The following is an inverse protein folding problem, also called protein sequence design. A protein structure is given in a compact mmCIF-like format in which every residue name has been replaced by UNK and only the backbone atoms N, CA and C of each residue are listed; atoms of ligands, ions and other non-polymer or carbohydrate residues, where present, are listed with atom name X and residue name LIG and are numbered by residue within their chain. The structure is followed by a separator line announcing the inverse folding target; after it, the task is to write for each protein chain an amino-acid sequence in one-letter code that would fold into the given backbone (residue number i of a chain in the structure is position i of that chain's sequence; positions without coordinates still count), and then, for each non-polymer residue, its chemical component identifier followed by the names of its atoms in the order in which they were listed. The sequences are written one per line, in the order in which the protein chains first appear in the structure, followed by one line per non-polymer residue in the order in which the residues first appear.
data_IF_059127240371
#
_entry.id   IF_059127240371
#
_cell.length_a   1.000
_cell.length_b   1.000
_cell.length_c   1.000
_cell.angle_alpha   90.00
_cell.angle_beta   90.00
_cell.angle_gamma   90.00
#
_symmetry.space_group_name_H-M   'P 1'
#
loop_
_entity.id
_entity.type
_entity.pdbx_description
1 polymer ?
#
# COMPACT_ATOMS: atom_id res chain seq x y z
N UNK A 1 28.60 1.02 4.16
CA UNK A 1 27.41 -0.28 3.82
C UNK A 1 28.08 -0.89 2.86
N UNK A 2 27.64 -1.72 3.02
CA UNK A 2 28.74 -3.21 1.80
C UNK A 2 27.47 -3.21 0.75
N UNK A 3 28.11 -3.90 -0.04
CA UNK A 3 27.10 -4.35 -1.47
C UNK A 3 26.01 -5.22 -1.49
N UNK A 4 26.11 -6.05 -0.31
CA UNK A 4 24.43 -6.75 -0.03
C UNK A 4 23.65 -5.43 1.23
N UNK A 5 24.45 -4.38 1.42
CA UNK A 5 23.20 -3.27 2.91
C UNK A 5 22.42 -2.73 1.32
N UNK A 6 23.33 -2.52 -0.16
CA UNK A 6 22.73 -1.58 -0.82
C UNK A 6 21.57 -2.37 -1.70
N UNK A 7 21.68 -3.96 -2.06
CA UNK A 7 20.77 -5.03 -2.60
C UNK A 7 19.30 -4.91 -1.49
N UNK A 8 19.56 -4.75 -0.22
CA UNK A 8 18.55 -4.79 0.99
C UNK A 8 17.80 -3.21 0.26
N UNK A 9 18.32 -2.09 0.33
CA UNK A 9 17.78 -0.91 0.36
C UNK A 9 16.82 -1.00 -1.17
N UNK A 10 17.75 -1.33 -1.82
CA UNK A 10 17.15 -1.54 -3.31
C UNK A 10 16.09 -2.18 -3.28
N UNK A 11 15.90 -3.54 -2.65
CA UNK A 11 14.29 -4.26 -2.23
C UNK A 11 13.38 -3.96 -1.75
N UNK A 12 13.83 -3.35 -0.67
CA UNK A 12 12.74 -2.63 0.24
C UNK A 12 12.33 -1.36 -0.60
N UNK A 13 13.53 -0.54 -1.46
CA UNK A 13 12.22 0.24 -2.17
C UNK A 13 11.30 -0.24 -3.32
N UNK A 14 11.99 -1.47 -4.21
CA UNK A 14 10.64 -2.31 -5.05
C UNK A 14 9.52 -2.71 -4.21
N UNK A 15 9.50 -2.92 -3.01
CA UNK A 15 8.47 -3.38 -1.98
C UNK A 15 7.66 -1.91 -1.93
N UNK A 16 8.29 -1.41 -1.51
CA UNK A 16 7.36 -0.17 -1.09
C UNK A 16 7.02 0.85 -2.17
N UNK A 17 7.28 0.61 -3.46
CA UNK A 17 6.57 1.01 -4.92
C UNK A 17 5.54 -0.20 -4.96
N UNK A 18 5.61 -1.62 -5.05
CA UNK A 18 4.95 -2.60 -5.52
C UNK A 18 3.75 -2.77 -4.11
N UNK A 19 3.54 -2.01 -3.16
CA UNK A 19 2.33 -2.03 -2.47
C UNK A 19 1.25 -1.37 -2.83
N UNK A 20 1.24 0.07 -3.09
CA UNK A 20 1.07 1.11 -3.82
C UNK A 20 0.58 0.80 -4.75
N UNK A 21 1.26 0.56 -5.83
CA UNK A 21 1.52 0.49 -7.25
C UNK A 21 0.75 -0.38 -8.23
N UNK A 22 0.87 -1.92 -7.07
CA UNK A 22 -0.07 -2.89 -7.63
C UNK A 22 -1.33 -3.10 -6.98
N UNK A 23 -1.46 -2.39 -5.96
CA UNK A 23 -2.58 -2.72 -4.77
C UNK A 23 -4.10 -2.82 -5.69
N UNK A 24 -4.57 -1.89 -6.86
CA UNK A 24 -6.20 -1.90 -7.22
C UNK A 24 -6.06 -2.42 -9.15
N UNK A 25 -5.10 -2.68 -9.60
CA UNK A 25 -5.51 -3.11 -10.53
C UNK A 25 -4.46 -4.60 -11.00
N UNK A 26 -3.85 -4.91 -10.21
CA UNK A 26 -3.19 -5.72 -10.47
C UNK A 26 -3.97 -6.80 -9.45
N UNK A 27 -4.22 -7.68 -9.94
CA UNK A 27 -4.54 -9.57 -9.17
C UNK A 27 -3.72 -9.45 -7.60
N UNK A 28 -3.80 -9.19 -6.25
CA UNK A 28 -3.34 -9.36 -5.64
C UNK A 28 -2.34 -8.75 -5.42
N UNK A 29 -2.01 -7.96 -6.52
CA UNK A 29 -1.06 -6.69 -6.25
C UNK A 29 -0.23 -6.61 -4.97
N UNK A 30 -0.90 -6.07 -4.18
CA UNK A 30 -0.34 -5.54 -2.67
C UNK A 30 0.71 -7.24 -1.86
N UNK A 31 0.29 -8.28 -2.45
CA UNK A 31 0.83 -9.53 -1.86
C UNK A 31 2.03 -9.40 -2.13
N UNK A 32 2.72 -9.21 -3.53
CA UNK A 32 4.07 -9.12 -3.98
C UNK A 32 4.83 -8.57 -3.32
N UNK A 33 4.61 -6.93 -3.08
CA UNK A 33 5.15 -6.47 -2.15
C UNK A 33 5.56 -6.93 -0.79
N UNK A 34 4.34 -7.06 -0.34
CA UNK A 34 4.61 -8.57 0.93
C UNK A 34 5.42 -9.01 1.18
N UNK A 35 5.04 -10.42 -0.10
CA UNK A 35 6.20 -11.42 0.28
C UNK A 35 7.62 -10.77 -0.12
N UNK A 36 7.86 -10.24 -0.99
CA UNK A 36 9.59 -9.51 -1.37
C UNK A 36 9.80 -9.06 0.17
N UNK A 37 9.08 -8.33 0.69
CA UNK A 37 9.25 -7.67 2.46
C UNK A 37 9.15 -8.67 3.11
N UNK A 38 8.45 -9.37 3.05
CA UNK A 38 8.79 -10.98 3.95
C UNK A 38 9.94 -11.81 3.82
N UNK A 39 10.28 -11.93 2.84
CA UNK A 39 11.54 -12.73 2.37
C UNK A 39 12.86 -12.12 2.79
N UNK A 40 12.78 -10.66 2.40
CA UNK A 40 14.09 -9.74 2.71
C UNK A 40 13.96 -10.01 4.50
N UNK A 41 12.77 -9.58 4.80
CA UNK A 41 12.94 -9.59 6.46
C UNK A 41 13.51 -10.82 6.90
N UNK A 42 13.24 -11.97 6.70
CA UNK A 42 13.53 -13.30 6.83
C UNK A 42 15.14 -13.21 6.88
N UNK A 43 15.64 -12.69 5.56
CA UNK A 43 17.02 -13.11 5.06
C UNK A 43 17.73 -12.06 5.59
N UNK A 44 17.53 -11.36 6.58
CA UNK A 44 17.91 -10.00 6.90
C UNK A 44 17.95 -10.28 8.98
N UNK A 45 17.39 -11.29 9.19
CA UNK A 45 16.56 -11.51 10.98
C UNK A 45 17.76 -11.07 11.82
N UNK A 46 19.25 -11.87 11.66
CA UNK A 46 20.40 -11.40 12.05
C UNK A 46 20.74 -10.49 12.21
N UNK A 47 20.73 -9.68 11.82
CA UNK A 47 20.73 -7.52 11.35
C UNK A 47 19.63 -6.98 12.12
N UNK A 48 18.13 -6.92 11.82
CA UNK A 48 17.37 -6.05 12.40
C UNK A 48 16.81 -6.56 13.97
N UNK A 49 17.56 -8.01 14.06
CA UNK A 49 17.10 -8.63 16.06
C UNK A 49 17.86 -8.11 16.25
N UNK A 50 19.22 -7.84 16.19
CA UNK A 50 20.11 -6.96 16.72
C UNK A 50 20.21 -5.32 17.29
N UNK A 51 19.44 -4.78 16.12
CA UNK A 51 18.89 -3.22 16.28
C UNK A 51 17.90 -3.01 17.09
N UNK A 52 18.11 -2.05 18.16
CA UNK A 52 17.14 -1.33 19.34
C UNK A 52 16.34 -0.55 18.18
N UNK A 53 15.24 -0.71 18.35
CA UNK A 53 14.22 -0.24 17.72
C UNK A 53 14.06 1.14 18.88
N UNK A 54 13.93 2.72 17.65
CA UNK A 54 13.63 3.72 18.45
C UNK A 54 12.60 3.80 19.16
N UNK A 55 11.85 4.78 20.23
CA UNK A 55 10.81 4.79 21.09
C UNK A 55 9.55 4.79 19.47
N UNK A 56 9.65 5.42 18.54
CA UNK A 56 8.74 5.59 17.70
C UNK A 56 7.72 4.05 17.10
N UNK A 57 9.24 3.38 16.86
CA UNK A 57 9.19 2.34 16.25
C UNK A 57 8.53 1.22 17.22
N UNK A 58 8.68 1.53 18.53
CA UNK A 58 7.86 0.42 19.55
C UNK A 58 6.27 1.11 19.43
N UNK A 59 5.86 1.77 19.29
CA UNK A 59 4.51 2.62 19.46
C UNK A 59 3.95 1.91 18.05
N UNK A 60 4.91 2.07 16.87
CA UNK A 60 3.95 1.44 15.98
C UNK A 60 3.82 -0.23 16.22
N UNK A 61 4.98 -0.82 16.65
CA UNK A 61 4.92 -2.05 16.91
C UNK A 61 3.98 -2.51 18.00
N UNK A 62 4.16 -1.68 18.76
CA UNK A 62 2.61 -2.24 19.82
C UNK A 62 1.31 -1.73 19.16
N UNK A 63 1.02 -0.92 18.53
CA UNK A 63 -0.43 -0.67 17.71
C UNK A 63 -0.71 -1.96 16.83
N UNK A 64 0.45 -2.42 16.23
CA UNK A 64 0.00 -3.51 15.13
C UNK A 64 -0.04 -4.83 15.93
N UNK A 65 0.55 -5.14 17.15
CA UNK A 65 0.38 -5.92 18.06
C UNK A 65 -0.78 -5.80 18.62
N UNK A 66 -1.09 -4.98 19.03
CA UNK A 66 -2.64 -4.46 19.74
C UNK A 66 -3.41 -4.88 18.66
N UNK A 67 -3.94 -4.52 17.56
CA UNK A 67 -4.74 -4.80 16.11
C UNK A 67 -4.76 -6.27 15.96
N UNK A 68 -3.78 -6.71 15.93
CA UNK A 68 -3.44 -8.31 15.61
C UNK A 68 -4.26 -8.77 16.66
N UNK A 69 -4.31 -8.85 17.95
CA UNK A 69 -4.57 -9.06 19.36
C UNK A 69 -5.87 -8.98 19.40
N UNK A 70 -6.62 -7.80 18.97
CA UNK A 70 -7.93 -7.29 18.68
C UNK A 70 -8.44 -8.09 17.87
N UNK A 71 -8.46 -8.57 16.62
CA UNK A 71 -8.81 -9.51 15.70
C UNK A 71 -8.56 -10.74 16.04
N UNK A 72 -7.35 -11.45 16.77
CA UNK A 72 -7.57 -13.05 16.86
C UNK A 72 -8.40 -12.94 18.29
N UNK A 73 -9.06 -12.46 18.91
CA UNK A 73 -9.78 -12.19 20.19
C UNK A 73 -10.99 -12.11 19.63
N UNK A 74 -11.49 -11.89 18.80
CA UNK A 74 -13.18 -11.80 18.06
C UNK A 74 -13.18 -13.32 17.18
N UNK A 75 -11.67 -13.95 16.71
CA UNK A 75 -11.91 -15.46 16.55
C UNK A 75 -12.71 -16.67 17.06
N UNK A 76 -13.86 -17.26 16.94
CA UNK A 76 -14.29 -18.21 17.57
C UNK A 76 -14.14 -19.43 16.92
N UNK A 77 -13.17 -20.36 17.07
CA UNK A 77 -13.39 -21.38 16.73
C UNK A 77 -14.18 -22.65 16.30
N UNK A 78 -15.52 -21.97 17.53
CA UNK A 78 -16.85 -23.25 16.80
C UNK A 78 -17.25 -23.08 16.08
N UNK A 79 -17.20 -21.31 15.76
CA UNK A 79 -18.20 -20.92 14.56
C UNK A 79 -17.46 -19.98 13.27
N UNK A 80 -16.25 -19.98 13.75
CA UNK A 80 -15.08 -19.47 12.68
C UNK A 80 -14.54 -20.27 11.62
N UNK A 81 -14.43 -19.72 10.54
CA UNK A 81 -13.72 -20.70 8.95
C UNK A 81 -12.16 -20.67 10.04
N UNK A 82 -11.69 -20.86 9.74
CA UNK A 82 -9.96 -20.74 9.59
C UNK A 82 -9.10 -19.97 8.87
N UNK A 83 -10.17 -19.59 7.77
CA UNK A 83 -10.04 -18.27 7.32
C UNK A 83 -9.92 -16.99 7.58
N UNK A 84 -10.92 -16.58 8.68
CA UNK A 84 -10.73 -15.80 9.76
C UNK A 84 -9.13 -15.47 10.37
N UNK A 85 -8.49 -16.34 10.71
CA UNK A 85 -7.20 -16.53 10.84
C UNK A 85 -6.48 -15.43 9.85
N UNK A 86 -6.58 -15.53 8.37
CA UNK A 86 -5.38 -14.51 7.85
C UNK A 86 -5.67 -13.00 8.16
N UNK A 87 -6.89 -12.53 9.02
CA UNK A 87 -6.60 -11.07 9.35
C UNK A 87 -5.68 -10.95 10.64
N UNK A 88 -5.37 -11.37 11.65
CA UNK A 88 -4.51 -11.78 12.32
C UNK A 88 -3.17 -12.01 12.24
N UNK A 89 -3.06 -12.72 11.08
CA UNK A 89 -1.93 -13.74 11.06
C UNK A 89 -1.20 -12.24 10.15
N UNK A 90 -1.94 -11.59 9.41
CA UNK A 90 -0.83 -10.89 8.42
C UNK A 90 -0.06 -9.91 9.32
N UNK A 91 -1.36 -9.10 10.18
CA UNK A 91 -0.35 -8.25 10.92
C UNK A 91 0.82 -8.58 12.27
N UNK A 92 0.85 -10.12 12.40
CA UNK A 92 1.91 -10.72 13.08
C UNK A 92 2.88 -10.50 11.79
N UNK A 93 2.60 -11.01 10.90
CA UNK A 93 3.72 -11.12 9.81
C UNK A 93 4.08 -9.69 9.04
N UNK A 94 3.48 -8.31 9.69
CA UNK A 94 3.63 -7.01 9.24
C UNK A 94 4.88 -6.60 10.37
N UNK A 95 4.94 -7.03 11.71
CA UNK A 95 5.95 -6.81 12.69
C UNK A 95 7.69 -7.25 12.29
N UNK A 96 8.19 -8.91 11.62
CA UNK A 96 9.72 -8.20 10.83
C UNK A 96 9.65 -7.59 9.57
N UNK A 97 8.75 -7.02 9.00
CA UNK A 97 8.22 -6.50 7.79
C UNK A 97 9.45 -5.16 7.89
N UNK A 98 8.26 -4.43 9.00
CA UNK A 98 8.36 -3.21 9.95
C UNK A 98 9.57 -2.92 10.04
N UNK A 99 10.08 -3.96 11.19
CA UNK A 99 11.73 -3.82 11.75
C UNK A 99 12.68 -3.92 10.38
N UNK A 100 12.69 -4.73 9.23
CA UNK A 100 13.10 -4.99 7.88
C UNK A 100 13.35 -3.31 7.38
N UNK A 101 12.09 -2.44 7.28
CA UNK A 101 12.17 -1.70 6.38
C UNK A 101 13.28 -0.60 7.55
N UNK A 102 12.70 -0.27 9.04
CA UNK A 102 13.32 0.63 9.71
C UNK A 102 14.80 -0.16 9.84
N UNK A 103 15.41 -1.10 9.14
CA UNK A 103 16.88 -1.80 9.10
C UNK A 103 17.14 -1.29 7.76
N UNK A 104 16.61 -1.10 6.92
CA UNK A 104 16.62 -1.03 5.06
C UNK A 104 15.79 -0.22 4.91
N UNK A 105 15.64 1.27 5.02
CA UNK A 105 14.88 2.29 4.73
C UNK A 105 14.96 2.36 3.09
N UNK A 106 13.59 2.46 2.85
CA UNK A 106 13.06 2.55 1.00
C UNK A 106 13.57 4.15 0.38
N UNK A 107 14.26 4.35 -0.13
CA UNK A 107 14.49 5.74 -0.42
C UNK A 107 12.50 6.70 -1.19
N UNK A 108 12.39 7.65 -0.21
CA UNK A 108 11.18 8.16 -0.57
C UNK A 108 10.55 8.16 -2.34
N UNK A 109 11.33 7.66 -3.20
CA UNK A 109 11.17 8.31 -4.27
C UNK A 109 10.33 7.03 -4.99
N UNK A 110 10.83 5.92 -4.51
CA UNK A 110 9.92 4.20 -4.71
C UNK A 110 8.52 4.57 -4.27
N UNK A 111 8.71 5.04 -3.06
CA UNK A 111 6.86 4.85 -2.32
C UNK A 111 6.38 5.82 -3.44
N UNK A 112 6.74 7.30 -3.85
CA UNK A 112 6.12 8.39 -4.38
C UNK A 112 5.54 7.63 -6.00
N UNK A 113 6.56 7.02 -6.62
CA UNK A 113 6.50 6.19 -8.02
C UNK A 113 5.24 5.52 -7.44
N UNK A 114 5.06 4.56 -6.39
CA UNK A 114 4.10 3.10 -6.43
C UNK A 114 3.14 4.17 -6.34
N UNK A 115 2.50 5.16 -5.49
CA UNK A 115 1.95 5.86 -5.11
C UNK A 115 0.96 6.58 -6.84
N UNK A 116 2.20 7.11 -7.80
CA UNK A 116 1.38 7.75 -8.96
C UNK A 116 0.92 6.70 -9.23
N UNK A 117 1.82 5.68 -9.86
CA UNK A 117 1.49 4.40 -10.47
C UNK A 117 0.31 3.80 -10.18
N UNK A 118 -0.12 3.57 -8.86
CA UNK A 118 -1.16 3.21 -8.21
C UNK A 118 -2.43 4.06 -8.83
N UNK A 119 -2.36 5.58 -8.08
CA UNK A 119 -3.33 6.07 -8.67
C UNK A 119 -4.06 6.01 -10.02
N UNK A 120 -2.58 5.92 -11.02
CA UNK A 120 -3.05 6.22 -12.59
C UNK A 120 -3.68 4.39 -13.03
N UNK A 121 -3.22 3.40 -12.47
CA UNK A 121 -3.46 2.48 -13.01
C UNK A 121 -5.48 1.64 -11.95
N UNK A 122 -5.20 2.95 -10.73
CA UNK A 122 -6.56 2.70 -10.53
C UNK A 122 -7.95 3.08 -11.30
N UNK A 123 -7.76 3.75 -11.35
CA UNK A 123 -8.59 5.15 -12.55
C UNK A 123 -8.58 4.49 -14.02
N UNK A 124 -7.53 4.11 -14.39
CA UNK A 124 -7.55 3.65 -16.18
C UNK A 124 -8.58 1.85 -15.77
N UNK A 125 -7.83 1.52 -14.38
CA UNK A 125 -8.79 0.02 -14.71
C UNK A 125 -10.20 0.08 -14.34
N UNK A 126 -10.33 1.34 -13.41
CA UNK A 126 -12.22 1.85 -13.50
C UNK A 126 -12.82 1.84 -14.39
N UNK A 127 -11.90 2.59 -15.80
CA UNK A 127 -12.56 2.90 -17.05
C UNK A 127 -12.68 1.65 -17.76
N UNK A 128 -11.45 0.86 -17.72
CA UNK A 128 -11.64 0.17 -18.18
C UNK A 128 -13.22 -1.01 -17.71
N UNK A 129 -13.36 -1.09 -16.43
CA UNK A 129 -14.04 -2.17 -16.18
C UNK A 129 -15.73 -1.10 -16.25
N UNK A 130 -15.70 0.26 -16.30
CA UNK A 130 -16.54 0.97 -16.69
C UNK A 130 -17.18 0.57 -18.43
N UNK A 131 -16.62 0.73 -19.32
CA UNK A 131 -16.46 1.03 -20.64
C UNK A 131 -15.95 -0.55 -21.04
N UNK A 132 -15.29 -1.16 -20.74
CA UNK A 132 -15.38 -2.21 -21.53
C UNK A 132 -16.04 -3.46 -21.08
N UNK A 133 -16.25 -3.64 -19.29
CA UNK A 133 -16.60 -4.83 -19.14
C UNK A 133 -17.89 -4.37 -18.61
N UNK A 134 -18.97 -3.12 -18.84
CA UNK A 134 -19.97 -2.74 -18.67
C UNK A 134 -20.06 -3.14 -17.32
N UNK A 135 -19.51 -3.09 -16.37
CA UNK A 135 -19.67 -3.15 -14.48
C UNK A 135 -20.12 -2.10 -14.00
N UNK A 136 -21.63 -2.11 -13.39
CA UNK A 136 -22.39 -0.90 -13.29
C UNK A 136 -21.35 -0.33 -11.83
N UNK A 137 -20.50 -0.86 -11.64
CA UNK A 137 -19.46 -0.58 -10.79
C UNK A 137 -18.12 -1.09 -10.49
N UNK A 138 -16.83 -0.10 -10.77
CA UNK A 138 -15.37 -0.50 -10.33
C UNK A 138 -15.58 -0.70 -9.19
N UNK A 139 -14.63 -1.88 -9.16
CA UNK A 139 -14.11 -2.78 -7.89
C UNK A 139 -12.70 -3.37 -7.91
N UNK A 140 -12.20 -3.16 -9.35
CA UNK A 140 -10.76 -3.71 -8.86
C UNK A 140 -10.76 -5.40 -8.91
N UNK A 141 -9.95 -5.57 -8.27
CA UNK A 141 -9.83 -7.10 -7.61
C UNK A 141 -10.50 -7.09 -6.08
N UNK A 142 -11.07 -6.14 -5.61
CA UNK A 142 -11.78 -6.13 -4.09
C UNK A 142 -12.98 -5.06 -4.25
N UNK A 143 -13.62 -5.43 -3.27
CA UNK A 143 -14.89 -4.56 -3.13
C UNK A 143 -15.00 -3.13 -3.91
N UNK A 144 -16.21 -2.58 -4.39
CA UNK A 144 -16.15 -1.39 -4.55
C UNK A 144 -15.55 0.03 -3.75
N UNK A 145 -16.47 -0.27 -2.24
CA UNK A 145 -16.33 0.51 -1.24
C UNK A 145 -14.71 0.23 -0.89
N UNK A 146 -14.52 -0.45 -0.91
CA UNK A 146 -12.17 -0.88 -0.87
C UNK A 146 -11.32 0.15 -2.34
N UNK A 147 -12.16 0.02 -2.76
CA UNK A 147 -11.81 0.37 -4.62
C UNK A 147 -11.84 1.53 -4.58
N UNK A 148 -12.67 2.42 -4.15
CA UNK A 148 -13.24 3.80 -4.28
C UNK A 148 -12.13 4.39 -2.81
N UNK A 149 -12.19 3.77 -1.91
CA UNK A 149 -11.18 4.74 -0.69
C UNK A 149 -10.08 4.47 -1.14
N UNK A 150 -8.98 3.54 -1.62
CA UNK A 150 -7.81 3.70 -1.99
C UNK A 150 -7.77 4.14 -3.05
N UNK A 151 -8.36 4.14 -4.36
CA UNK A 151 -8.09 4.94 -5.08
C UNK A 151 -7.99 6.64 -4.68
N UNK A 152 -9.11 6.82 -4.17
CA UNK A 152 -9.42 8.49 -3.57
C UNK A 152 -8.00 8.99 -2.59
N UNK A 153 -7.89 7.68 -2.14
CA UNK A 153 -6.21 7.68 -0.70
C UNK A 153 -5.18 8.06 -1.84
N UNK A 154 -4.73 7.18 -3.24
CA UNK A 154 -3.90 7.45 -4.13
C UNK A 154 -3.76 8.90 -4.44
N UNK A 155 -4.98 9.03 -5.16
CA UNK A 155 -5.16 10.45 -5.57
C UNK A 155 -4.77 11.52 -4.84
N UNK A 156 -5.47 11.91 -3.28
CA UNK A 156 -5.25 12.61 -2.67
C UNK A 156 -3.69 12.68 -2.16
N UNK A 157 -2.90 11.68 -2.06
CA UNK A 157 -1.49 11.20 -2.00
C UNK A 157 -0.41 12.25 -3.27
N UNK A 158 -1.07 12.03 -4.38
CA UNK A 158 -0.31 12.29 -5.59
C UNK A 158 -0.49 13.89 -5.58
N UNK A 159 -2.12 14.64 -4.52
CA UNK A 159 -2.07 15.99 -4.41
C UNK A 159 -0.96 16.65 -3.41
N UNK A 160 -0.86 15.93 -2.54
CA UNK A 160 0.10 16.32 -1.22
C UNK A 160 1.68 16.13 -1.94
N UNK A 161 1.79 14.95 -2.85
CA UNK A 161 2.87 15.07 -3.78
C UNK A 161 3.31 16.51 -4.73
N UNK A 162 2.26 16.79 -5.07
CA UNK A 162 2.25 18.13 -6.18
C UNK A 162 2.30 18.89 -5.25
N UNK A 163 1.59 19.46 -4.43
CA UNK A 163 1.63 20.56 -3.51
C UNK A 163 3.24 20.63 -2.67
N UNK A 164 3.68 19.89 -1.80
CA UNK A 164 4.42 19.48 -0.99
C UNK A 164 5.94 19.79 -1.67
N UNK A 165 5.62 18.70 -2.36
CA UNK A 165 7.62 18.81 -3.63
C UNK A 165 7.49 19.65 -4.69
N UNK A 166 6.17 20.74 -4.75
CA UNK A 166 6.46 21.07 -6.33
C UNK A 166 7.84 21.88 -6.76
N UNK A 167 8.66 22.50 -6.07
CA UNK A 167 10.26 22.89 -6.24
C UNK A 167 10.58 21.70 -6.62
N UNK A 168 10.62 20.39 -6.30
CA UNK A 168 11.38 19.14 -6.71
C UNK A 168 11.57 18.84 -7.69
N UNK A 169 9.93 18.97 -8.24
CA UNK A 169 9.45 18.31 -9.38
C UNK A 169 9.52 19.11 -10.80
N UNK A 170 10.08 17.99 -11.87
CA UNK A 170 10.55 18.85 -13.61
C UNK A 170 8.80 18.87 -14.18
N UNK A 171 8.37 19.75 -15.14
CA UNK A 171 7.18 19.98 -15.05
C UNK A 171 6.54 18.75 -16.11
N UNK A 172 7.39 17.98 -16.80
CA UNK A 172 6.51 16.42 -16.94
C UNK A 172 6.20 15.59 -15.55
N UNK A 173 7.06 15.67 -14.55
CA UNK A 173 6.18 14.97 -13.11
C UNK A 173 5.35 15.47 -12.61
N UNK A 174 5.25 16.76 -12.34
CA UNK A 174 4.07 17.74 -12.18
C UNK A 174 2.93 17.16 -12.93
N UNK A 175 3.06 17.27 -14.04
CA UNK A 175 1.73 16.89 -15.31
C UNK A 175 1.05 15.51 -15.05
N UNK A 176 2.83 14.37 -15.04
CA UNK A 176 2.32 12.77 -14.01
C UNK A 176 1.56 12.90 -12.44
N UNK A 177 1.95 13.51 -11.72
CA UNK A 177 0.99 13.93 -10.00
C UNK A 177 -0.11 14.36 -10.85
N UNK A 178 -0.34 15.44 -11.56
CA UNK A 178 -1.61 16.27 -12.07
C UNK A 178 -3.04 14.96 -12.76
N UNK A 179 -2.00 14.00 -13.49
CA UNK A 179 -2.93 12.74 -13.98
C UNK A 179 -3.30 11.84 -12.96
N UNK A 180 -2.19 11.35 -11.88
CA UNK A 180 -2.50 10.53 -10.90
C UNK A 180 -3.64 11.01 -10.13
N UNK A 181 -3.87 12.46 -9.61
CA UNK A 181 -5.31 12.74 -9.20
C UNK A 181 -6.22 13.13 -9.64
N UNK A 182 -6.72 13.05 -11.12
CA UNK A 182 -7.36 13.13 -11.82
C UNK A 182 -8.11 11.21 -11.85
N UNK A 183 -7.09 10.28 -12.38
CA UNK A 183 -7.05 9.44 -12.08
C UNK A 183 -8.02 8.86 -11.08
N UNK A 184 -7.06 9.01 -9.63
CA UNK A 184 -7.50 8.47 -8.75
C UNK A 184 -8.91 8.90 -7.85
N UNK A 185 -9.26 10.02 -8.47
CA UNK A 185 -10.51 10.19 -8.36
C UNK A 185 -11.47 9.92 -8.90
N UNK A 186 -11.14 9.83 -10.70
CA UNK A 186 -11.90 9.59 -11.45
C UNK A 186 -12.40 7.79 -10.67
N UNK A 187 -11.38 6.89 -10.33
CA UNK A 187 -11.48 5.56 -9.57
C UNK A 187 -12.49 5.26 -8.57
N UNK A 188 -12.42 6.68 -7.72
CA UNK A 188 -13.58 6.48 -6.44
C UNK A 188 -14.78 6.23 -7.11
N UNK A 189 -15.24 7.60 -8.32
CA UNK A 189 -16.42 8.27 -8.68
C UNK A 189 -17.13 7.07 -9.05
N UNK A 190 -16.20 6.02 -9.71
CA UNK A 190 -16.51 4.88 -10.87
C UNK A 190 -16.85 4.04 -9.69
N UNK A 191 -16.50 3.87 -8.91
CA UNK A 191 -16.72 2.57 -7.60
C UNK A 191 -18.10 3.19 -6.94
N UNK A 192 -18.85 4.37 -7.31
CA UNK A 192 -19.92 4.68 -6.67
C UNK A 192 -20.12 4.51 -5.06
N UNK A 193 -19.01 4.10 -4.29
CA UNK A 193 -18.75 4.55 -3.00
C UNK A 193 -19.58 5.76 -2.64
N UNK A 194 -20.27 6.05 -1.64
CA UNK A 194 -21.18 6.82 -0.73
C UNK A 194 -20.16 7.74 -0.37
N UNK A 195 -19.03 7.29 -0.09
CA UNK A 195 -17.46 8.45 0.97
C UNK A 195 -17.42 9.29 -0.68
N UNK A 196 -17.79 8.80 -2.07
CA UNK A 196 -16.77 9.68 -3.22
C UNK A 196 -18.21 10.35 -3.12
N UNK A 197 -19.58 10.36 -3.16
CA UNK A 197 -20.33 10.98 -3.20
C UNK A 197 -20.42 12.60 -2.53
N UNK A 198 -20.07 12.43 -0.99
CA UNK A 198 -19.89 13.25 -0.33
C UNK A 198 -19.19 14.41 -0.34
N UNK A 199 -18.39 14.20 -1.40
CA UNK A 199 -17.10 15.09 -1.59
C UNK A 199 -17.41 16.24 -2.42
N UNK A 200 -18.58 16.03 -3.44
CA UNK A 200 -18.91 16.21 -4.47
C UNK A 200 -20.15 17.55 -4.01
#
# INVERSE_FOLDING_TARGET
MTKADDLFVRLSGVAAFMVPGLALWVRSGYSWGAVVLLLCSLATAGVWLRRRPGRDAWLLFGSIVAMGTVWALDFDPAQGSWSNLDRPAKYLLALPCLLYVLAYPPRARWLWAGIAVGACGAGLFGLYQALALHLPRANGFTNAIQYGGLSLLLGLMCSVALLVLWDRWKPWQRAGWAVGILLGLEGSLLSESRGGRVVL
#
